data_IF_487350628166
#
_entry.id   IF_487350628166
#
_cell.length_a   1.000
_cell.length_b   1.000
_cell.length_c   1.000
_cell.angle_alpha   90.00
_cell.angle_beta   90.00
_cell.angle_gamma   90.00
#
_symmetry.space_group_name_H-M   'P 1'
#
loop_
_entity.id
_entity.type
_entity.pdbx_description
1 polymer ?
#
# COMPACT_ATOMS: atom_id res chain seq x y z
N UNK A 1 3.16 -5.88 14.15
CA UNK A 1 3.87 -6.18 13.44
C UNK A 1 4.92 -5.75 13.56
N UNK A 2 5.46 -4.53 13.52
CA UNK A 2 6.42 -3.75 13.35
C UNK A 2 7.47 -4.48 14.85
N UNK A 3 7.12 -4.58 15.81
CA UNK A 3 7.41 -5.53 16.96
C UNK A 3 8.07 -6.78 16.86
N UNK A 4 7.00 -7.43 15.91
CA UNK A 4 7.66 -8.45 15.48
C UNK A 4 9.13 -8.85 14.64
N UNK A 5 9.30 -7.50 13.89
CA UNK A 5 10.44 -7.53 13.10
C UNK A 5 11.57 -7.11 13.89
N UNK A 6 11.18 -6.00 15.17
CA UNK A 6 12.39 -6.37 16.03
C UNK A 6 12.93 -7.19 16.49
N UNK A 7 12.01 -7.84 17.33
CA UNK A 7 12.67 -9.37 18.08
C UNK A 7 13.32 -10.14 17.12
N UNK A 8 13.16 -9.59 15.60
CA UNK A 8 14.04 -10.82 15.15
C UNK A 8 14.89 -10.06 14.46
N UNK A 9 15.23 -8.81 14.71
CA UNK A 9 16.72 -7.98 14.04
C UNK A 9 16.38 -7.86 12.40
N UNK A 10 15.27 -8.04 11.94
CA UNK A 10 14.77 -7.88 10.86
C UNK A 10 14.92 -6.06 10.03
N UNK A 11 14.82 -4.89 11.25
CA UNK A 11 14.08 -3.64 10.71
C UNK A 11 15.73 -3.56 9.89
N UNK A 12 16.68 -3.59 10.35
CA UNK A 12 17.78 -3.01 9.49
C UNK A 12 18.11 -3.60 8.54
N UNK A 13 18.17 -5.06 8.14
CA UNK A 13 18.61 -5.63 6.50
C UNK A 13 17.33 -5.33 5.88
N UNK A 14 16.14 -5.05 6.30
CA UNK A 14 15.41 -4.75 5.61
C UNK A 14 15.57 -3.02 5.02
N UNK A 15 15.89 -2.10 5.51
CA UNK A 15 16.38 -0.97 5.30
C UNK A 15 17.27 -0.96 4.53
N UNK A 16 18.09 -2.03 4.84
CA UNK A 16 19.45 -1.96 3.83
C UNK A 16 19.10 -2.90 3.03
N UNK A 17 18.27 -3.42 2.26
CA UNK A 17 17.94 -4.08 1.40
C UNK A 17 17.31 -2.99 0.65
N UNK A 18 16.32 -2.23 1.15
CA UNK A 18 15.47 -0.71 0.39
C UNK A 18 16.55 0.02 -0.29
N UNK A 19 17.15 0.32 0.77
CA UNK A 19 18.85 1.40 0.27
C UNK A 19 19.34 1.15 -1.00
N UNK A 20 19.79 -0.17 -1.07
CA UNK A 20 20.84 -1.22 -2.53
C UNK A 20 20.07 -1.07 -3.54
N UNK A 21 19.18 -0.23 -3.43
CA UNK A 21 18.39 0.31 -4.89
C UNK A 21 17.56 -1.15 -5.61
N UNK A 22 17.26 -2.00 -4.87
CA UNK A 22 16.48 -3.44 -4.85
C UNK A 22 15.50 -3.28 -5.57
N UNK A 23 14.45 -3.79 -6.17
CA UNK A 23 13.39 -3.88 -5.75
C UNK A 23 12.51 -4.33 -4.63
N UNK A 24 11.55 -3.49 -4.03
CA UNK A 24 10.96 -4.01 -2.43
C UNK A 24 9.29 -3.89 -2.98
N UNK A 25 8.58 -4.78 -2.47
CA UNK A 25 7.15 -4.72 -2.79
C UNK A 25 6.50 -5.08 -0.60
N UNK A 26 5.95 -4.24 -0.55
CA UNK A 26 4.69 -4.32 0.53
C UNK A 26 3.86 -4.75 -0.03
N UNK A 27 3.46 -5.79 0.46
CA UNK A 27 0.93 -6.39 0.28
C UNK A 27 0.23 -6.32 1.48
N UNK A 28 -1.00 -5.12 1.50
CA UNK A 28 -1.46 -4.78 2.91
C UNK A 28 -0.92 -4.46 3.35
N UNK A 29 -0.77 -5.45 4.39
CA UNK A 29 -0.21 -5.09 5.71
C UNK A 29 1.77 -4.63 5.59
N UNK A 30 2.16 -5.67 4.88
CA UNK A 30 3.59 -4.78 4.68
C UNK A 30 3.38 -3.50 3.79
N UNK A 31 2.93 -3.30 2.81
CA UNK A 31 2.85 -1.50 2.04
C UNK A 31 2.67 -0.54 4.06
N UNK A 32 2.02 -0.83 4.50
CA UNK A 32 1.67 -0.33 5.88
C UNK A 32 3.02 0.10 6.28
N UNK A 33 3.32 -1.01 6.59
CA UNK A 33 4.82 -0.90 7.02
C UNK A 33 6.28 -0.14 6.58
N UNK A 34 5.86 0.03 5.34
CA UNK A 34 6.50 0.92 4.76
C UNK A 34 6.84 2.02 4.84
N UNK A 35 5.40 2.58 5.58
CA UNK A 35 5.66 4.40 5.97
C UNK A 35 6.35 4.52 7.24
N UNK A 36 6.10 5.92 7.55
CA UNK A 36 7.15 6.59 8.65
C UNK A 36 6.42 6.30 10.25
N UNK A 37 5.16 6.02 10.15
CA UNK A 37 4.45 5.23 11.68
C UNK A 37 3.21 4.66 11.33
N UNK A 38 2.36 4.49 11.98
CA UNK A 38 0.94 3.44 12.18
C UNK A 38 0.09 4.12 13.42
N UNK A 39 -1.08 4.41 13.76
CA UNK A 39 -2.17 5.04 14.71
C UNK A 39 -2.93 3.45 14.88
N UNK A 40 -2.40 1.96 14.39
CA UNK A 40 -3.00 0.92 14.81
C UNK A 40 -2.43 0.55 15.97
N UNK A 41 -4.12 0.65 17.16
CA UNK A 41 -3.76 -0.12 18.26
C UNK A 41 -2.37 0.73 18.64
N UNK A 42 -2.90 2.35 18.82
CA UNK A 42 -1.54 3.09 19.48
C UNK A 42 -0.55 3.84 18.10
N UNK A 43 -0.16 4.83 18.91
CA UNK A 43 1.40 5.40 17.66
C UNK A 43 2.47 4.61 17.49
N UNK A 44 2.90 3.92 16.91
CA UNK A 44 4.11 2.79 16.45
C UNK A 44 4.88 3.37 15.11
N UNK A 45 5.81 3.17 15.27
CA UNK A 45 6.71 3.47 13.95
C UNK A 45 6.93 2.57 13.12
N UNK A 46 6.92 2.77 11.66
CA UNK A 46 7.01 2.03 10.70
C UNK A 46 8.60 1.63 10.54
N UNK A 47 8.69 1.34 9.19
CA UNK A 47 10.01 1.22 8.59
C UNK A 47 11.10 2.68 7.85
N UNK A 48 9.92 3.67 7.63
CA UNK A 48 10.17 5.03 7.20
C UNK A 48 10.99 5.13 5.89
N UNK A 49 10.41 4.30 5.23
CA UNK A 49 10.86 3.98 3.80
C UNK A 49 9.49 4.65 2.14
N UNK A 50 8.31 4.58 2.69
CA UNK A 50 7.55 5.83 2.28
C UNK A 50 7.36 6.98 3.22
N UNK A 51 7.55 8.38 3.29
CA UNK A 51 6.87 9.27 4.20
C UNK A 51 5.00 9.15 3.59
N UNK A 52 4.47 9.57 5.20
CA UNK A 52 3.25 9.48 5.50
C UNK A 52 2.60 8.52 6.50
N UNK A 53 1.51 8.25 6.76
CA UNK A 53 1.13 7.52 8.05
C UNK A 53 -0.03 6.56 7.66
N UNK A 54 -0.16 5.44 8.56
CA UNK A 54 -1.38 4.96 8.74
C UNK A 54 -2.23 5.35 9.71
N UNK A 55 -3.52 5.38 9.37
CA UNK A 55 -4.71 5.56 10.14
C UNK A 55 -6.18 5.09 10.00
N UNK A 56 -6.83 4.96 11.02
CA UNK A 56 -8.00 4.34 11.00
C UNK A 56 -9.25 4.79 10.14
N UNK A 57 -9.80 3.57 9.34
CA UNK A 57 -10.63 4.27 8.21
C UNK A 57 -12.42 4.57 9.30
N UNK A 58 -11.88 3.72 10.18
CA UNK A 58 -13.21 4.30 10.94
C UNK A 58 -13.26 5.50 11.80
N UNK A 59 -12.53 5.70 12.31
CA UNK A 59 -12.43 7.02 12.63
C UNK A 59 -12.34 8.31 11.82
N UNK A 60 -11.49 7.92 10.18
CA UNK A 60 -12.14 8.97 9.60
C UNK A 60 -13.38 9.18 8.71
N UNK A 61 -13.67 7.94 8.63
CA UNK A 61 -15.15 7.98 8.33
C UNK A 61 -15.93 8.74 9.29
N UNK A 62 -16.53 8.44 10.65
CA UNK A 62 -16.97 8.88 11.47
C UNK A 62 -16.67 10.29 11.85
N UNK A 63 -15.58 11.25 11.42
CA UNK A 63 -15.10 12.06 11.47
C UNK A 63 -15.93 13.37 10.43
N UNK A 64 -15.89 12.38 8.95
CA UNK A 64 -16.47 12.86 7.96
C UNK A 64 -17.92 12.72 7.72
N UNK A 65 -19.18 12.01 8.50
CA UNK A 65 -20.48 11.31 8.54
C UNK A 65 -20.17 10.40 7.43
N UNK A 66 -19.41 9.25 7.23
CA UNK A 66 -19.68 8.81 6.15
C UNK A 66 -20.16 7.40 6.75
N UNK A 67 -20.83 6.49 6.04
CA UNK A 67 -21.80 5.06 6.43
C UNK A 67 -21.13 4.28 5.78
N UNK A 68 -20.36 3.82 5.89
CA UNK A 68 -19.28 2.47 4.77
C UNK A 68 -19.13 1.70 5.66
N UNK A 69 -18.90 0.39 5.38
CA UNK A 69 -18.60 -0.70 6.39
C UNK A 69 -17.37 -0.60 6.70
N UNK A 70 -16.51 -0.71 7.70
CA UNK A 70 -15.42 -1.33 8.07
C UNK A 70 -15.24 -2.42 8.60
N UNK A 71 -14.48 -3.77 8.37
CA UNK A 71 -13.00 -3.31 7.35
C UNK A 71 -13.44 -2.77 5.87
N UNK A 72 -13.22 -2.47 5.03
CA UNK A 72 -13.31 -2.41 3.49
C UNK A 72 -12.92 -4.29 3.26
N UNK A 73 -13.91 -4.41 2.36
CA UNK A 73 -13.67 -6.06 2.16
C UNK A 73 -14.19 -5.97 0.72
N UNK A 74 -14.05 -6.32 -0.40
CA UNK A 74 -14.32 -6.28 -1.58
C UNK A 74 -13.87 -5.90 -2.43
N UNK A 75 -14.26 -5.79 -4.34
CA UNK A 75 -13.85 -5.87 -5.37
C UNK A 75 -13.47 -4.25 -5.28
N UNK A 76 -12.48 -3.16 -5.52
CA UNK A 76 -12.85 -1.97 -5.89
C UNK A 76 -12.47 -1.70 -6.84
N UNK A 77 -12.29 -0.39 -7.99
CA UNK A 77 -11.79 -0.10 -8.97
C UNK A 77 -10.73 0.44 -8.83
N UNK A 78 -9.61 0.20 -9.52
CA UNK A 78 -8.47 0.99 -9.37
C UNK A 78 -8.19 2.15 -10.11
N UNK A 79 -7.87 3.59 -9.62
CA UNK A 79 -7.91 4.88 -10.70
C UNK A 79 -6.42 4.93 -10.58
N UNK A 80 -5.48 4.99 -11.73
CA UNK A 80 -4.51 5.05 -11.93
C UNK A 80 -4.16 6.56 -12.26
N UNK A 81 -2.92 7.26 -11.16
CA UNK A 81 -2.90 8.35 -10.76
C UNK A 81 -1.59 8.87 -11.49
N UNK A 82 -0.65 7.90 -11.74
CA UNK A 82 0.91 8.19 -12.24
C UNK A 82 1.24 6.96 -13.16
N UNK A 83 1.28 7.38 -14.23
CA UNK A 83 1.49 5.78 -15.42
C UNK A 83 2.93 5.78 -15.82
N UNK A 84 3.45 6.44 -15.26
CA UNK A 84 5.08 5.84 -15.44
C UNK A 84 5.55 4.60 -14.24
N UNK A 85 4.66 4.71 -13.73
CA UNK A 85 4.82 3.56 -12.69
C UNK A 85 5.45 2.02 -13.23
N UNK A 86 6.12 1.19 -12.99
CA UNK A 86 6.00 0.00 -13.88
C UNK A 86 5.04 -1.09 -13.27
N UNK A 87 4.48 -0.89 -12.45
CA UNK A 87 3.26 -1.98 -12.10
C UNK A 87 2.17 -2.01 -12.65
N UNK A 88 2.07 -0.55 -13.08
CA UNK A 88 0.81 -0.13 -13.70
C UNK A 88 0.22 -0.02 -15.56
N UNK A 89 1.71 -0.22 -16.27
CA UNK A 89 2.08 -0.28 -17.31
C UNK A 89 0.91 -1.09 -18.30
N UNK A 90 -0.13 -2.12 -17.85
CA UNK A 90 -0.79 -2.91 -18.45
C UNK A 90 -2.03 -2.99 -18.03
N UNK A 91 -2.45 -1.97 -16.40
CA UNK A 91 -3.32 -1.68 -16.39
C UNK A 91 -4.34 -0.86 -17.08
N UNK A 92 -5.59 -1.24 -17.11
CA UNK A 92 -6.73 -0.52 -17.73
C UNK A 92 -7.72 0.18 -17.10
N UNK A 93 -8.62 0.80 -17.71
CA UNK A 93 -9.52 1.88 -16.42
C UNK A 93 -10.22 1.39 -16.04
N UNK A 94 -10.82 0.35 -16.30
CA UNK A 94 -11.78 -0.56 -15.53
C UNK A 94 -11.09 -2.32 -14.86
N UNK A 95 -10.03 -1.84 -14.27
CA UNK A 95 -9.01 -2.97 -13.72
C UNK A 95 -9.74 -3.15 -11.73
N UNK A 96 -10.10 -3.85 -11.77
CA UNK A 96 -10.54 -4.12 -10.34
C UNK A 96 -9.62 -4.84 -9.03
N UNK A 97 -9.30 -4.83 -8.59
CA UNK A 97 -8.62 -5.29 -7.33
C UNK A 97 -9.19 -6.07 -6.09
N UNK A 98 -8.92 -6.69 -5.26
CA UNK A 98 -9.43 -7.34 -4.00
C UNK A 98 -8.78 -6.55 -2.64
N UNK A 99 -9.94 -5.77 -1.86
CA UNK A 99 -9.36 -5.34 -0.49
C UNK A 99 -9.74 -5.63 0.46
N UNK A 100 -9.58 -6.05 1.50
CA UNK A 100 -9.47 -6.52 3.22
C UNK A 100 -8.46 -5.73 3.83
N UNK A 101 -8.74 -4.67 4.42
CA UNK A 101 -8.21 -3.62 5.65
C UNK A 101 -9.37 -2.53 6.20
N UNK A 102 -8.32 -2.32 7.63
CA UNK A 102 -9.30 -1.45 8.53
C UNK A 102 -8.83 -0.42 8.73
N UNK A 103 -7.31 -0.26 7.82
CA UNK A 103 -6.32 1.07 8.64
C UNK A 103 -6.15 1.31 6.80
N UNK A 104 -5.51 2.69 6.19
CA UNK A 104 -5.21 3.08 5.52
C UNK A 104 -3.86 4.30 5.29
N UNK A 105 -3.48 4.32 4.03
CA UNK A 105 -2.27 5.15 4.11
C UNK A 105 -2.88 7.01 3.84
N UNK A 106 -2.60 7.49 4.50
CA UNK A 106 -2.74 9.19 4.06
C UNK A 106 -1.25 9.98 4.15
N UNK A 107 -1.53 11.22 3.89
CA UNK A 107 -0.29 11.87 3.39
C UNK A 107 0.95 11.38 2.75
N UNK A 108 0.95 10.77 2.23
CA UNK A 108 1.44 10.18 0.65
C UNK A 108 1.45 10.40 -0.44
N UNK A 109 0.64 11.68 -1.01
CA UNK A 109 0.49 12.07 -2.53
C UNK A 109 1.71 11.89 -2.95
N UNK A 110 3.22 12.45 -2.99
CA UNK A 110 4.23 12.61 -3.94
C UNK A 110 4.24 11.39 -4.08
N UNK A 111 3.92 9.93 -3.46
CA UNK A 111 4.15 8.46 -3.47
C UNK A 111 3.04 7.69 -4.23
N UNK A 112 1.44 8.40 -4.74
CA UNK A 112 0.33 7.97 -4.92
C UNK A 112 0.57 7.86 -6.06
N UNK A 113 0.25 6.18 -6.70
CA UNK A 113 0.30 5.30 -7.92
C UNK A 113 -0.70 5.12 -8.08
N UNK A 114 -1.78 4.92 -7.69
CA UNK A 114 -2.90 4.54 -7.87
C UNK A 114 -4.10 4.44 -6.62
N UNK A 115 -5.30 4.49 -6.99
CA UNK A 115 -6.02 4.48 -5.50
C UNK A 115 -7.31 4.05 -5.67
N UNK A 116 -8.49 3.86 -5.17
CA UNK A 116 -9.45 3.24 -4.97
C UNK A 116 -10.35 4.18 -4.17
N UNK A 117 -11.88 4.53 -4.63
CA UNK A 117 -12.95 5.00 -4.15
C UNK A 117 -13.71 4.27 -3.07
N UNK A 118 -13.63 4.65 -1.76
CA UNK A 118 -14.67 4.25 -0.91
C UNK A 118 -15.17 4.84 0.13
N UNK A 119 -15.52 6.21 -0.33
CA UNK A 119 -16.11 6.92 0.50
C UNK A 119 -15.20 8.03 0.64
N UNK A 120 -13.86 7.47 0.91
CA UNK A 120 -12.61 8.61 0.39
C UNK A 120 -11.50 7.58 -0.12
N UNK A 121 -10.40 8.74 -1.20
CA UNK A 121 -9.67 8.15 -1.77
C UNK A 121 -8.68 6.99 -1.06
N UNK A 122 -8.51 6.24 -1.36
CA UNK A 122 -7.89 4.96 -0.34
C UNK A 122 -6.81 4.53 -1.67
N UNK A 123 -5.30 4.98 -1.15
CA UNK A 123 -4.14 4.69 -2.06
C UNK A 123 -3.96 3.00 -1.90
N UNK A 124 -4.12 2.76 -2.90
CA UNK A 124 -4.12 1.60 -3.66
C UNK A 124 -2.94 0.73 -4.36
N UNK A 125 -1.99 1.76 -4.99
CA UNK A 125 -0.40 1.55 -4.77
C UNK A 125 0.38 2.64 -4.64
N UNK A 126 1.71 2.63 -3.92
CA UNK A 126 2.50 3.71 -3.67
C UNK A 126 3.79 3.53 -4.28
N UNK A 127 4.59 4.58 -4.60
CA UNK A 127 5.89 4.18 -5.20
C UNK A 127 6.84 5.05 -3.91
N UNK A 128 8.15 4.44 -3.81
CA UNK A 128 9.27 5.56 -3.23
C UNK A 128 10.52 4.55 -4.33
N UNK A 129 10.96 5.65 -5.44
CA UNK A 129 12.41 4.86 -5.68
C UNK A 129 11.70 3.34 -6.53
N UNK A 130 12.63 2.55 -5.68
CA UNK A 130 12.71 1.20 -6.00
C UNK A 130 11.57 0.35 -4.74
N UNK A 131 10.95 0.83 -3.71
CA UNK A 131 10.14 0.41 -2.86
C UNK A 131 8.71 0.91 -3.62
N UNK A 132 8.20 -0.40 -3.25
CA UNK A 132 6.20 -0.79 -3.90
C UNK A 132 5.71 -0.93 -2.57
N UNK A 133 4.39 -0.32 -2.40
CA UNK A 133 3.53 -0.85 -1.76
C UNK A 133 2.21 -1.43 -2.61
N UNK A 134 1.43 -2.05 -2.07
CA UNK A 134 -0.04 -2.47 -2.30
C UNK A 134 -1.00 -2.48 -0.94
N UNK A 135 -2.09 -1.96 -0.96
CA UNK A 135 -2.98 -1.87 -0.11
C UNK A 135 -3.67 -3.12 -0.22
N UNK A 136 -4.09 -3.26 -1.29
CA UNK A 136 -4.57 -4.71 -1.72
C UNK A 136 -4.13 -5.77 -1.97
N UNK A 137 -4.87 -6.72 -2.00
CA UNK A 137 -3.72 -8.49 -2.37
C UNK A 137 -3.65 -8.80 -4.13
N UNK A 138 -2.69 -8.00 -4.53
CA UNK A 138 -2.07 -8.82 -5.93
C UNK A 138 -3.12 -10.35 -5.96
N UNK A 139 -2.43 -10.94 -5.24
CA UNK A 139 -2.39 -12.42 -5.46
C UNK A 139 -3.90 -12.99 -5.25
N UNK A 140 -4.67 -11.74 -4.54
CA UNK A 140 -6.31 -12.34 -4.89
C UNK A 140 -6.94 -11.57 -5.54
N UNK A 141 -6.22 -10.68 -6.74
CA UNK A 141 -6.63 -9.84 -7.43
C UNK A 141 -6.88 -10.32 -9.01
N UNK A 142 -7.27 -11.69 -9.28
CA UNK A 142 -7.56 -12.57 -10.23
C UNK A 142 -6.10 -12.06 -11.37
N UNK A 143 -6.11 -11.59 -12.91
CA UNK A 143 -5.19 -11.47 -13.37
C UNK A 143 -5.10 -10.09 -13.62
N UNK A 144 -5.31 -9.33 -13.21
CA UNK A 144 -4.93 -8.00 -12.91
C UNK A 144 -3.80 -7.88 -12.01
N UNK A 145 -4.33 -8.42 -10.64
CA UNK A 145 -2.98 -8.70 -9.83
C UNK A 145 -1.85 -9.59 -10.14
N UNK A 146 -2.57 -10.71 -11.24
CA UNK A 146 -1.04 -11.50 -11.64
C UNK A 146 -0.44 -10.61 -12.43
N UNK A 147 -0.98 -9.41 -13.27
CA UNK A 147 0.22 -8.78 -14.15
C UNK A 147 0.86 -7.66 -13.14
N UNK A 148 0.51 -7.20 -11.85
CA UNK A 148 1.18 -6.04 -11.28
C UNK A 148 2.40 -7.12 -10.66
N UNK A 149 1.66 -8.50 -10.28
CA UNK A 149 2.91 -9.15 -9.52
C UNK A 149 4.10 -9.57 -10.93
N UNK A 150 3.82 -9.59 -12.15
CA UNK A 150 4.53 -10.16 -13.18
C UNK A 150 5.28 -8.98 -13.18
N UNK A 151 4.94 -7.63 -13.35
CA UNK A 151 5.69 -6.18 -13.74
C UNK A 151 6.65 -6.04 -12.53
N UNK A 152 6.40 -6.37 -11.49
CA UNK A 152 6.63 -6.09 -9.97
C UNK A 152 8.40 -6.88 -10.44
N UNK A 153 8.52 -8.35 -11.00
CA UNK A 153 9.54 -9.22 -10.98
C UNK A 153 10.28 -8.75 -12.17
N UNK A 154 10.25 -7.80 -13.13
CA UNK A 154 10.55 -7.11 -14.51
C UNK A 154 11.42 -5.64 -14.50
N UNK A 155 10.84 -5.05 -13.02
CA UNK A 155 11.67 -4.24 -12.13
C UNK A 155 13.05 -4.18 -12.42
N UNK A 156 13.99 -3.58 -13.08
CA UNK A 156 15.39 -3.53 -13.04
C UNK A 156 16.18 -3.53 -11.65
N UNK A 157 16.97 -3.95 -11.09
CA UNK A 157 18.01 -3.60 -10.22
C UNK A 157 19.27 -2.78 -10.09
#
# INVERSE_FOLDING_TARGET
ARKKLEELSLVEPIQELAASGKPFLGICLGMQLLFDKSEEFGEHPGLGLIPGRIVSMREAFDQMDIDLKVPQIGWNKLDIRNTECPLVKSLGANDFVYYVHSYFATDCQEHLIADSEYGLSIPGIVQNKNVFGTQFHPEKSGGVGLNILKAFTEVPV
#
